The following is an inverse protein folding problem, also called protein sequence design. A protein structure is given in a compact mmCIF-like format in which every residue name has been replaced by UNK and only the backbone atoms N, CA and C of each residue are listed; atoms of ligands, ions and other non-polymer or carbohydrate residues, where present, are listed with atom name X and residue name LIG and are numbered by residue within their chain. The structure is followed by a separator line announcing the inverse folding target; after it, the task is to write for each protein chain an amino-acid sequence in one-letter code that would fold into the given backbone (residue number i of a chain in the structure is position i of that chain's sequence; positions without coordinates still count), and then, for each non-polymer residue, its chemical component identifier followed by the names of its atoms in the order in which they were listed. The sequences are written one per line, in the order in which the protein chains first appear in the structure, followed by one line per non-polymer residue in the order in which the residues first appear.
data_IF_773850098342
#
_entry.id   IF_773850098342
#
_cell.length_a   1.000
_cell.length_b   1.000
_cell.length_c   1.000
_cell.angle_alpha   90.00
_cell.angle_beta   90.00
_cell.angle_gamma   90.00
#
_symmetry.space_group_name_H-M   'P 1'
#
loop_
_entity.id
_entity.type
_entity.pdbx_description
1 polymer ?
#
# COMPACT_ATOMS: atom_id res chain seq x y z
N UNK A 1 -0.98 4.71 -4.49
CA UNK A 1 -0.49 3.53 -3.38
C UNK A 1 0.81 2.84 -3.79
N UNK A 2 1.39 2.24 -3.34
CA UNK A 2 2.37 1.13 -4.11
C UNK A 2 2.04 0.76 -5.40
N UNK A 3 1.08 -0.44 -4.78
CA UNK A 3 0.23 -1.39 -6.06
C UNK A 3 0.18 0.11 -7.27
N UNK A 4 -1.00 1.09 -6.93
CA UNK A 4 -1.52 1.82 -8.07
C UNK A 4 0.14 2.12 -8.70
N UNK A 5 1.16 2.84 -8.17
CA UNK A 5 2.37 3.54 -8.25
C UNK A 5 2.99 2.51 -9.22
N UNK A 6 3.31 1.34 -9.00
CA UNK A 6 3.83 0.24 -9.47
C UNK A 6 3.07 -0.07 -10.66
N UNK A 7 1.75 0.24 -11.16
CA UNK A 7 1.61 -0.48 -12.54
C UNK A 7 1.72 0.86 -13.47
N UNK A 8 1.88 1.82 -12.99
CA UNK A 8 2.69 3.02 -14.09
C UNK A 8 4.18 3.33 -14.02
N UNK A 9 4.59 2.58 -13.42
CA UNK A 9 5.98 2.40 -13.33
C UNK A 9 6.82 3.83 -12.46
N UNK A 10 5.67 4.16 -11.38
CA UNK A 10 5.98 5.45 -10.85
C UNK A 10 6.30 4.99 -9.23
N UNK A 11 6.44 5.98 -8.33
CA UNK A 11 6.48 5.91 -6.95
C UNK A 11 5.54 6.26 -6.32
N UNK A 12 5.19 6.10 -4.43
CA UNK A 12 4.08 6.64 -3.91
C UNK A 12 5.04 8.07 -3.71
N UNK A 13 3.49 9.02 -3.22
CA UNK A 13 4.26 10.37 -2.89
C UNK A 13 5.09 10.54 -1.77
N UNK A 14 4.36 9.27 -0.84
CA UNK A 14 5.34 9.61 0.42
C UNK A 14 6.98 8.67 0.15
N UNK A 15 7.33 8.04 -0.71
CA UNK A 15 8.32 7.73 -1.23
C UNK A 15 9.07 8.96 -1.35
N UNK A 16 8.59 9.45 -2.77
CA UNK A 16 8.85 11.06 -3.24
C UNK A 16 9.46 11.89 -2.25
N UNK A 17 8.59 11.80 -1.11
CA UNK A 17 8.88 12.90 -0.70
C UNK A 17 9.76 12.60 0.79
N UNK A 18 10.71 11.23 0.43
CA UNK A 18 11.57 10.54 1.45
C UNK A 18 11.11 10.38 2.61
N UNK A 19 9.63 10.26 2.70
CA UNK A 19 9.10 9.78 4.45
C UNK A 19 8.98 8.39 4.25
N UNK A 20 10.31 7.75 4.74
CA UNK A 20 10.09 6.47 5.21
C UNK A 20 9.58 6.52 6.52
N UNK A 21 8.34 5.36 6.58
CA UNK A 21 7.20 5.20 7.47
C UNK A 21 8.01 4.88 8.86
N UNK A 22 9.46 3.93 8.68
CA UNK A 22 9.85 4.07 9.45
C UNK A 22 11.21 4.92 10.39
N UNK A 23 11.73 5.76 9.13
CA UNK A 23 12.81 6.54 9.60
C UNK A 23 12.58 7.95 11.16
N UNK A 24 12.83 7.34 12.33
CA UNK A 24 12.31 8.28 13.01
C UNK A 24 12.73 10.11 13.34
N UNK A 25 13.19 10.40 12.27
CA UNK A 25 13.82 11.35 11.34
C UNK A 25 12.75 11.80 10.13
N UNK A 26 12.08 12.31 9.89
CA UNK A 26 11.25 12.61 8.67
C UNK A 26 12.43 13.26 7.93
N UNK A 27 12.93 13.61 7.09
CA UNK A 27 13.63 13.93 5.77
C UNK A 27 12.74 15.92 6.09
N UNK A 28 13.76 16.21 6.70
CA UNK A 28 12.69 17.69 6.58
C UNK A 28 13.36 18.27 4.87
N UNK A 29 13.14 17.76 4.44
CA UNK A 29 13.23 18.67 3.03
C UNK A 29 13.06 20.28 2.96
N UNK A 30 14.96 20.95 2.99
CA UNK A 30 14.99 21.80 3.44
C UNK A 30 14.83 22.84 1.89
N UNK A 31 15.13 24.18 1.89
CA UNK A 31 14.59 24.66 0.77
C UNK A 31 16.69 25.03 0.45
N UNK A 32 17.56 24.54 -0.58
CA UNK A 32 18.90 24.65 -0.92
C UNK A 32 19.19 23.02 -1.19
N UNK A 33 18.16 21.63 -1.20
CA UNK A 33 18.99 20.57 -1.29
C UNK A 33 19.08 20.59 -2.83
N UNK A 34 20.28 20.52 -3.15
CA UNK A 34 21.15 20.69 -4.28
C UNK A 34 20.61 19.44 -5.07
N UNK A 35 20.55 18.39 -4.67
CA UNK A 35 19.43 17.05 -5.24
C UNK A 35 18.67 16.68 -5.25
N UNK A 36 17.85 17.63 -4.68
CA UNK A 36 15.83 17.36 -5.26
C UNK A 36 15.79 19.05 -6.21
N UNK A 37 16.58 19.74 -6.17
CA UNK A 37 16.51 20.93 -6.94
C UNK A 37 17.12 20.52 -8.11
N UNK A 38 17.93 19.76 -8.35
CA UNK A 38 18.70 19.10 -9.79
C UNK A 38 17.32 18.21 -10.31
N UNK A 39 16.85 17.09 -9.76
CA UNK A 39 16.67 16.14 -9.68
C UNK A 39 14.85 17.14 -10.46
N UNK A 40 13.88 17.81 -9.42
CA UNK A 40 12.95 18.79 -10.09
C UNK A 40 13.56 19.79 -11.14
N UNK A 41 14.38 20.70 -11.55
CA UNK A 41 14.87 21.52 -12.24
C UNK A 41 13.98 21.33 -13.79
N UNK A 42 14.25 20.08 -14.37
CA UNK A 42 13.98 19.37 -15.78
C UNK A 42 12.36 19.14 -15.50
N UNK A 43 11.65 19.33 -14.46
CA UNK A 43 10.52 18.68 -14.48
C UNK A 43 9.24 19.14 -14.70
N UNK A 44 8.39 18.92 -15.67
CA UNK A 44 8.13 20.08 -16.43
C UNK A 44 6.09 19.68 -16.25
N UNK A 45 6.09 18.46 -16.05
CA UNK A 45 4.66 17.63 -15.43
C UNK A 45 4.62 16.99 -14.33
N UNK A 46 3.58 16.41 -13.54
CA UNK A 46 3.46 15.56 -12.37
C UNK A 46 2.10 15.04 -12.30
N UNK A 47 2.42 13.81 -12.72
CA UNK A 47 0.96 13.04 -13.11
C UNK A 47 0.92 12.57 -11.37
N UNK A 48 -0.02 12.44 -10.80
CA UNK A 48 -0.98 11.56 -9.48
C UNK A 48 -2.08 10.97 -9.73
N UNK A 49 -2.01 9.72 -9.68
CA UNK A 49 -3.08 8.47 -9.58
C UNK A 49 -3.60 8.61 -8.31
N UNK A 50 -4.69 8.03 -8.37
CA UNK A 50 -5.57 7.53 -7.03
C UNK A 50 -5.59 8.77 -5.92
N UNK A 51 -5.71 10.23 -6.75
CA UNK A 51 -5.80 11.50 -6.17
C UNK A 51 -6.79 11.40 -5.13
N UNK A 52 -7.77 10.24 -4.82
CA UNK A 52 -8.90 10.50 -4.25
C UNK A 52 -8.41 10.00 -2.72
N UNK A 53 -7.31 9.09 -2.55
CA UNK A 53 -6.61 8.68 -1.19
C UNK A 53 -5.40 9.95 -0.69
N UNK A 54 -5.06 11.03 -1.48
CA UNK A 54 -4.38 11.92 -1.14
C UNK A 54 -5.37 13.00 -0.60
N UNK A 55 -4.83 12.80 0.90
CA UNK A 55 -5.67 13.95 1.76
C UNK A 55 -4.88 15.88 1.60
N UNK A 56 -5.77 16.44 1.95
CA UNK A 56 -5.20 17.85 1.94
C UNK A 56 -3.53 18.55 2.59
N UNK A 57 -3.37 17.55 3.79
CA UNK A 57 -1.89 17.72 4.48
C UNK A 57 -0.78 17.36 3.24
N UNK A 58 -1.39 16.02 2.82
CA UNK A 58 0.43 15.51 2.18
C UNK A 58 -0.23 16.50 0.41
N UNK A 59 -1.56 17.05 0.03
CA UNK A 59 -1.06 18.08 -0.93
C UNK A 59 -0.46 19.15 -0.86
N UNK A 60 -0.60 19.66 0.20
CA UNK A 60 0.39 20.91 0.83
C UNK A 60 1.64 20.66 0.84
N UNK A 61 1.85 19.77 1.26
CA UNK A 61 3.50 19.51 1.95
C UNK A 61 4.17 19.00 0.28
N UNK A 62 3.65 18.35 -0.60
CA UNK A 62 3.79 18.28 -1.77
C UNK A 62 4.00 19.82 -2.66
N UNK A 63 3.00 20.08 -2.83
CA UNK A 63 3.03 21.76 -3.25
C UNK A 63 4.55 22.53 -2.69
N UNK A 64 4.39 22.71 -1.28
CA UNK A 64 5.66 23.28 -0.79
C UNK A 64 6.78 22.94 -0.95
N UNK A 65 7.28 21.43 -0.97
CA UNK A 65 8.47 21.23 -1.54
C UNK A 65 8.49 20.83 -2.87
N UNK A 66 7.57 21.16 -4.02
CA UNK A 66 8.34 21.20 -5.23
C UNK A 66 8.12 23.09 -5.55
N UNK A 67 8.25 23.75 -5.01
CA UNK A 67 7.94 25.13 -5.12
C UNK A 67 9.33 25.35 -4.75
N UNK A 68 9.60 24.86 -3.56
CA UNK A 68 11.40 25.49 -2.67
C UNK A 68 12.42 24.32 -3.93
N UNK A 69 11.91 23.56 -4.89
CA UNK A 69 12.95 22.62 -5.54
C UNK A 69 12.88 23.89 -6.79
N UNK A 70 11.75 23.98 -7.07
CA UNK A 70 12.23 25.16 -8.19
C UNK A 70 12.26 26.67 -8.31
N UNK A 71 12.62 26.91 -6.64
CA UNK A 71 12.89 28.23 -6.84
C UNK A 71 11.52 29.22 -6.62
N UNK A 72 10.48 28.33 -7.41
CA UNK A 72 8.98 29.36 -7.32
C UNK A 72 8.72 30.04 -5.95
N UNK A 73 7.97 31.24 -6.29
CA UNK A 73 7.25 32.27 -5.36
C UNK A 73 6.18 31.09 -4.45
N UNK A 74 6.23 30.88 -3.26
CA UNK A 74 5.24 30.22 -2.71
C UNK A 74 4.00 30.35 -3.50
N UNK A 75 3.14 31.60 -3.67
CA UNK A 75 1.80 31.97 -4.08
C UNK A 75 1.71 30.83 -5.73
N UNK A 76 2.58 30.40 -6.17
CA UNK A 76 2.53 29.66 -7.66
C UNK A 76 2.59 28.48 -7.33
N UNK A 77 1.37 27.32 -7.88
CA UNK A 77 1.04 26.16 -7.51
C UNK A 77 1.80 25.46 -8.09
N UNK A 78 2.64 24.49 -7.07
CA UNK A 78 3.02 23.37 -7.94
C UNK A 78 5.07 23.73 -8.28
N UNK A 79 4.71 25.08 -8.04
CA UNK A 79 6.01 26.01 -8.64
C UNK A 79 5.85 26.20 -10.42
N UNK A 80 4.85 26.21 -10.61
CA UNK A 80 4.80 26.63 -11.79
C UNK A 80 4.53 25.69 -13.48
N UNK A 81 5.07 24.06 -12.43
CA UNK A 81 4.74 22.86 -13.27
C UNK A 81 3.57 22.40 -13.72
N UNK A 82 3.37 21.72 -14.89
CA UNK A 82 2.08 20.81 -14.74
C UNK A 82 1.43 19.75 -14.25
N UNK A 83 0.58 20.05 -13.79
CA UNK A 83 -0.78 18.90 -12.89
C UNK A 83 -1.57 17.86 -12.87
N UNK A 84 -1.35 16.68 -13.41
CA UNK A 84 -2.16 16.06 -14.24
C UNK A 84 -3.03 14.92 -13.03
N UNK A 85 -3.83 15.01 -12.52
CA UNK A 85 -4.80 14.00 -11.40
C UNK A 85 -5.46 13.29 -12.27
N UNK A 86 -5.35 11.64 -11.51
CA UNK A 86 -6.24 10.64 -11.99
C UNK A 86 -6.93 10.14 -10.71
N UNK A 87 -8.05 10.12 -10.95
CA UNK A 87 -8.77 9.05 -9.67
C UNK A 87 -10.12 9.29 -9.70
N UNK A 88 -10.69 8.74 -8.75
CA UNK A 88 -12.08 8.60 -8.49
C UNK A 88 -12.60 8.88 -6.81
N UNK A 89 -13.46 10.10 -6.56
CA UNK A 89 -13.20 10.42 -5.59
C UNK A 89 -14.56 9.64 -4.62
N UNK A 90 -15.34 8.80 -5.34
CA UNK A 90 -16.48 7.85 -4.56
C UNK A 90 -15.86 6.28 -4.52
N UNK A 91 -14.48 6.36 -4.59
CA UNK A 91 -13.88 5.14 -4.43
C UNK A 91 -13.19 5.08 -2.86
N UNK A 92 -11.87 5.28 -2.22
CA UNK A 92 -11.59 5.65 -1.36
C UNK A 92 -11.22 6.72 -0.44
N UNK A 93 -11.50 7.11 0.37
CA UNK A 93 -10.72 8.33 1.11
C UNK A 93 -9.57 8.51 1.65
N UNK A 94 -8.93 9.31 1.64
CA UNK A 94 -7.56 9.51 2.55
C UNK A 94 -7.50 9.06 4.07
N UNK A 95 -6.36 8.12 4.39
CA UNK A 95 -6.71 7.64 5.78
C UNK A 95 -5.76 8.56 6.70
N UNK A 96 -6.38 8.91 7.75
CA UNK A 96 -5.84 10.05 8.64
C UNK A 96 -5.70 11.21 8.43
N UNK A 97 -6.70 11.63 6.97
CA UNK A 97 -6.26 12.97 6.39
C UNK A 97 -7.70 13.38 6.04
N UNK A 98 -7.88 15.01 5.77
CA UNK A 98 -8.86 15.37 5.38
C UNK A 98 -8.77 15.10 3.82
N UNK A 99 -10.71 14.66 3.15
CA UNK A 99 -10.46 14.57 1.42
C UNK A 99 -10.14 16.39 0.79
N UNK A 100 -9.91 16.41 -0.33
CA UNK A 100 -10.12 16.99 -1.40
C UNK A 100 -10.89 17.91 -1.03
N UNK A 101 -11.97 17.46 -1.25
CA UNK A 101 -13.70 18.09 -1.58
C UNK A 101 -14.03 18.75 0.05
N UNK A 102 -12.99 19.04 1.02
CA UNK A 102 -13.48 18.67 2.79
C UNK A 102 -13.91 20.84 2.26
N UNK A 103 -15.20 20.91 3.14
CA UNK A 103 -15.56 21.91 2.68
C UNK A 103 -15.90 22.79 4.75
N UNK A 104 -14.55 23.88 3.80
CA UNK A 104 -13.99 24.10 5.69
C UNK A 104 -15.45 25.52 6.04
N UNK A 105 -16.03 25.75 5.22
CA UNK A 105 -17.34 26.68 5.97
C UNK A 105 -18.45 25.95 7.00
N UNK A 106 -18.18 24.59 6.58
CA UNK A 106 -19.21 23.37 6.98
C UNK A 106 -18.58 23.09 8.76
N UNK A 107 -17.84 23.60 9.43
CA UNK A 107 -16.52 23.62 10.04
C UNK A 107 -17.36 23.86 11.32
N UNK A 108 -17.41 23.61 12.74
CA UNK A 108 -18.26 24.21 13.56
C UNK A 108 -17.24 25.55 14.07
N UNK A 109 -17.65 26.64 14.00
CA UNK A 109 -17.40 27.62 14.13
C UNK A 109 -17.25 27.51 16.02
N UNK A 110 -15.72 27.01 16.48
CA UNK A 110 -15.60 26.82 17.97
C UNK A 110 -15.31 28.02 18.10
N UNK A 111 -15.89 28.66 19.26
CA UNK A 111 -15.70 29.42 20.07
C UNK A 111 -14.65 29.63 20.72
N UNK A 112 -13.38 28.99 20.44
CA UNK A 112 -12.41 28.80 20.79
C UNK A 112 -11.71 30.28 20.41
N UNK A 113 -11.12 31.72 21.24
CA UNK A 113 -10.24 32.62 20.99
C UNK A 113 -8.75 32.17 20.66
N UNK A 114 -8.55 30.61 20.24
CA UNK A 114 -7.05 30.31 19.24
C UNK A 114 -7.27 30.62 17.85
N UNK A 115 -6.41 31.03 17.12
CA UNK A 115 -6.51 31.11 15.87
C UNK A 115 -6.19 29.46 14.96
N UNK A 116 -6.67 29.24 13.94
CA UNK A 116 -5.98 28.50 12.74
C UNK A 116 -4.82 27.64 13.24
N UNK A 117 -4.35 26.24 13.40
CA UNK A 117 -3.39 25.61 13.89
C UNK A 117 -2.94 25.70 12.42
N UNK A 118 -1.52 25.41 12.42
CA UNK A 118 -0.68 24.90 11.28
C UNK A 118 -1.20 24.30 9.94
N UNK A 119 -1.68 23.12 10.44
CA UNK A 119 -2.25 22.47 10.06
C UNK A 119 -3.72 22.45 9.56
N UNK A 120 -4.31 23.52 9.70
CA UNK A 120 -5.48 23.68 9.05
C UNK A 120 -4.89 25.09 8.39
N UNK A 121 -4.48 25.50 8.39
CA UNK A 121 -3.73 26.89 7.01
C UNK A 121 -3.15 25.91 5.99
N UNK A 122 -2.55 25.43 6.29
CA UNK A 122 -1.88 24.22 5.06
C UNK A 122 -3.28 23.58 4.53
N UNK A 123 -3.94 23.06 5.01
CA UNK A 123 -5.11 22.03 4.75
C UNK A 123 -6.01 23.26 3.54
N UNK A 124 -6.43 24.52 4.07
CA UNK A 124 -7.10 25.35 3.60
C UNK A 124 -6.12 25.97 2.53
N UNK A 125 -5.24 25.77 2.54
CA UNK A 125 -3.85 26.02 0.87
C UNK A 125 -3.86 25.15 0.56
N UNK A 126 -3.94 23.77 0.64
CA UNK A 126 -4.21 22.28 -0.30
C UNK A 126 -5.84 22.51 -1.15
N UNK A 127 -6.81 23.12 -0.14
CA UNK A 127 -7.88 23.05 -0.46
C UNK A 127 -8.26 24.42 -2.17
N UNK A 128 -7.00 25.32 -1.69
CA UNK A 128 -7.42 26.47 -2.38
C UNK A 128 -6.63 25.87 -4.23
N UNK A 129 -5.53 25.08 -4.14
CA UNK A 129 -4.58 24.26 -4.95
C UNK A 129 -5.62 23.86 -5.48
N UNK A 130 -6.95 22.66 -5.12
CA UNK A 130 -7.46 21.80 -5.89
C UNK A 130 -9.03 22.87 -6.30
N UNK A 131 -9.23 23.94 -5.90
CA UNK A 131 -10.06 24.84 -6.91
C UNK A 131 -9.38 25.78 -7.67
N UNK A 132 -8.38 25.15 -8.08
CA UNK A 132 -7.68 26.19 -9.19
C UNK A 132 -7.52 25.21 -10.16
N UNK A 133 -7.97 23.65 -10.26
CA UNK A 133 -8.06 23.03 -11.57
C UNK A 133 -8.54 23.58 -12.71
N UNK A 134 -8.17 23.86 -13.89
CA UNK A 134 -9.13 25.19 -14.71
C UNK A 134 -9.24 23.85 -16.14
N UNK A 135 -9.20 22.51 -15.64
CA UNK A 135 -9.70 21.59 -16.65
C UNK A 135 -10.39 20.09 -16.00
N UNK A 136 -11.24 19.42 -16.62
CA UNK A 136 -11.42 18.49 -15.80
C UNK A 136 -12.15 17.11 -16.68
N UNK A 137 -11.66 16.12 -17.27
CA UNK A 137 -12.28 15.48 -17.91
C UNK A 137 -12.37 13.78 -17.26
N UNK A 138 -13.88 13.73 -17.96
CA UNK A 138 -14.72 12.60 -17.10
C UNK A 138 -14.88 11.47 -18.26
N UNK A 139 -14.27 10.02 -17.71
CA UNK A 139 -14.11 9.41 -18.47
C UNK A 139 -15.41 8.11 -18.37
N UNK A 140 -16.57 8.06 -19.46
CA UNK A 140 -17.58 7.60 -19.30
C UNK A 140 -17.64 5.98 -19.83
N UNK A 141 -16.93 5.62 -20.48
CA UNK A 141 -16.46 4.37 -20.93
C UNK A 141 -15.98 3.18 -20.06
N UNK A 142 -16.59 2.13 -19.35
CA UNK A 142 -16.04 1.04 -18.64
C UNK A 142 -15.12 0.53 -19.76
N UNK A 143 -14.21 0.09 -19.32
CA UNK A 143 -13.12 -0.63 -20.08
C UNK A 143 -12.68 -2.14 -19.50
N UNK A 144 -13.02 -2.47 -18.27
CA UNK A 144 -12.64 -3.58 -17.31
C UNK A 144 -13.71 -4.81 -17.21
N UNK A 145 -15.20 -4.07 -17.62
CA UNK A 145 -15.67 -5.32 -17.73
C UNK A 145 -16.90 -5.19 -18.53
N UNK A 146 -17.13 -6.53 -19.48
CA UNK A 146 -17.83 -6.54 -20.40
C UNK A 146 -19.25 -7.15 -20.17
N UNK A 147 -19.50 -7.48 -18.87
CA UNK A 147 -20.86 -8.21 -18.78
C UNK A 147 -21.80 -6.53 -18.59
N UNK A 148 -23.00 -6.53 -19.03
CA UNK A 148 -23.99 -5.61 -19.14
C UNK A 148 -24.46 -5.35 -17.39
N UNK A 149 -25.14 -6.73 -17.23
CA UNK A 149 -25.67 -7.12 -16.11
C UNK A 149 -24.67 -6.26 -14.49
N UNK A 150 -23.41 -7.30 -14.67
CA UNK A 150 -22.58 -6.62 -13.55
C UNK A 150 -21.99 -5.02 -14.03
N UNK A 151 -21.95 -4.35 -15.30
CA UNK A 151 -21.96 -2.90 -15.46
C UNK A 151 -22.59 -1.59 -14.62
N UNK A 152 -23.90 -2.14 -14.92
CA UNK A 152 -24.76 -1.75 -14.31
C UNK A 152 -25.23 -1.86 -12.43
N UNK A 153 -24.70 -2.33 -12.23
CA UNK A 153 -24.86 -2.89 -10.62
C UNK A 153 -23.54 -2.23 -9.95
N UNK A 154 -22.49 -2.06 -11.08
CA UNK A 154 -21.47 -1.16 -10.10
C UNK A 154 -21.87 -0.12 -10.06
N UNK A 155 -22.59 0.68 -11.13
CA UNK A 155 -22.55 1.98 -11.29
C UNK A 155 -23.68 2.57 -10.86
N UNK A 156 -24.76 1.49 -10.38
CA UNK A 156 -25.78 2.22 -9.33
C UNK A 156 -24.59 1.54 -8.07
N UNK A 157 -23.63 1.16 -7.92
CA UNK A 157 -22.91 1.07 -6.54
C UNK A 157 -22.21 2.08 -6.12
N UNK A 158 -21.60 2.61 -7.15
CA UNK A 158 -20.95 3.71 -7.07
C UNK A 158 -21.26 4.44 -6.43
N UNK A 159 -22.83 5.15 -6.90
CA UNK A 159 -23.94 6.27 -6.38
C UNK A 159 -24.54 6.20 -5.49
N UNK A 160 -24.48 4.68 -4.82
CA UNK A 160 -25.43 3.89 -3.15
C UNK A 160 -27.13 3.81 -4.07
N UNK A 161 -27.28 3.43 -5.19
CA UNK A 161 -28.70 3.60 -5.75
C UNK A 161 -28.45 2.12 -6.19
N UNK A 162 -28.40 0.76 -5.31
CA UNK A 162 -28.29 -0.71 -5.30
C UNK A 162 -29.68 -0.82 -4.97
N UNK A 163 -30.15 -1.91 -6.13
CA UNK A 163 -31.72 -2.26 -6.13
C UNK A 163 -31.34 -3.50 -5.24
N UNK A 164 -32.91 -4.07 -5.29
CA UNK A 164 -32.82 -5.69 -4.74
C UNK A 164 -32.54 -6.60 -5.98
N UNK A 165 -32.68 -6.55 -7.44
CA UNK A 165 -31.83 -7.21 -8.17
C UNK A 165 -30.41 -7.14 -7.78
N UNK A 166 -29.97 -6.48 -7.65
CA UNK A 166 -28.65 -6.30 -7.15
C UNK A 166 -27.81 -6.82 -6.50
N UNK A 167 -28.40 -6.91 -5.35
CA UNK A 167 -28.64 -8.02 -3.66
C UNK A 167 -28.82 -9.39 -4.42
N UNK A 168 -29.58 -9.82 -5.00
CA UNK A 168 -30.27 -10.98 -5.62
C UNK A 168 -28.49 -11.22 -6.66
N UNK A 169 -28.40 -10.38 -7.53
CA UNK A 169 -27.16 -11.44 -8.07
C UNK A 169 -26.01 -11.22 -7.15
N UNK A 170 -25.31 -10.78 -6.16
CA UNK A 170 -24.22 -10.42 -5.50
C UNK A 170 -24.32 -11.79 -4.73
N UNK A 171 -25.41 -12.17 -4.28
CA UNK A 171 -25.94 -13.78 -3.14
C UNK A 171 -25.61 -15.17 -4.99
N UNK A 172 -26.10 -14.88 -5.41
CA UNK A 172 -25.41 -15.97 -6.22
C UNK A 172 -23.49 -16.29 -6.63
N UNK A 173 -23.12 -14.87 -5.96
CA UNK A 173 -21.76 -14.99 -5.63
C UNK A 173 -20.85 -15.43 -4.54
N UNK A 174 -22.16 -15.69 -3.24
CA UNK A 174 -21.51 -16.05 -2.19
C UNK A 174 -21.32 -18.06 -2.17
N UNK A 175 -20.04 -18.14 -1.89
CA UNK A 175 -19.88 -19.63 -1.72
C UNK A 175 -20.72 -20.42 -0.44
N UNK A 176 -21.07 -21.64 -1.36
CA UNK A 176 -21.98 -22.17 -0.74
C UNK A 176 -23.26 -22.80 -1.73
N UNK A 177 -24.44 -23.57 -1.81
CA UNK A 177 -25.16 -23.89 -2.35
C UNK A 177 -26.16 -22.71 -2.57
N UNK A 178 -26.86 -22.42 -4.07
CA UNK A 178 -26.64 -22.95 -4.85
C UNK A 178 -25.58 -22.63 -5.59
N UNK A 179 -24.81 -21.60 -5.34
CA UNK A 179 -23.97 -20.99 -6.24
C UNK A 179 -22.21 -21.34 -6.61
N UNK A 180 -21.56 -21.57 -5.53
CA UNK A 180 -19.93 -21.84 -5.61
C UNK A 180 -19.89 -22.91 -4.89
N UNK A 181 -19.43 -24.01 -4.97
CA UNK A 181 -19.48 -25.54 -4.70
C UNK A 181 -18.53 -25.50 -3.54
N UNK A 182 -17.42 -25.27 -3.86
CA UNK A 182 -16.22 -25.17 -2.98
C UNK A 182 -15.23 -23.54 -4.00
N UNK A 183 -14.32 -23.24 -2.67
CA UNK A 183 -13.20 -22.63 -3.11
C UNK A 183 -12.04 -22.91 -3.42
N UNK A 184 -11.82 -24.54 -3.25
CA UNK A 184 -10.83 -25.20 -3.44
C UNK A 184 -10.76 -25.73 -5.24
N UNK A 185 -11.90 -25.37 -5.75
CA UNK A 185 -11.93 -25.60 -7.17
C UNK A 185 -11.81 -24.03 -7.87
N UNK A 186 -11.31 -25.08 -9.43
CA UNK A 186 -11.05 -23.51 -10.35
C UNK A 186 -11.90 -23.51 -11.19
N UNK A 187 -11.94 -21.86 -10.78
CA UNK A 187 -10.53 -20.36 -10.73
C UNK A 187 -10.34 -20.20 -9.74
N UNK A 188 -11.31 -20.71 -8.41
CA UNK A 188 -11.01 -19.83 -7.02
C UNK A 188 -9.88 -20.30 -6.15
N UNK A 189 -9.94 -21.38 -6.75
CA UNK A 189 -8.10 -21.90 -5.74
C UNK A 189 -6.72 -21.42 -5.97
N UNK A 190 -7.07 -20.06 -6.96
CA UNK A 190 -5.66 -19.35 -7.71
C UNK A 190 -5.86 -18.15 -7.25
N UNK A 191 -7.58 -17.82 -6.97
CA UNK A 191 -7.74 -16.01 -6.65
C UNK A 191 -7.75 -15.94 -5.54
N UNK A 192 -7.00 -14.37 -5.24
CA UNK A 192 -6.39 -13.62 -4.34
C UNK A 192 -7.46 -13.12 -2.94
N UNK A 193 -7.24 -13.62 -1.84
CA UNK A 193 -8.31 -13.35 -0.96
C UNK A 193 -8.26 -12.23 -0.29
N UNK A 194 -9.13 -11.44 -0.39
CA UNK A 194 -9.21 -10.00 0.68
C UNK A 194 -9.64 -10.26 1.79
N UNK A 195 -9.56 -9.74 2.61
CA UNK A 195 -10.02 -9.24 3.76
C UNK A 195 -9.64 -7.90 4.67
N UNK A 196 -10.40 -8.07 6.04
CA UNK A 196 -10.52 -6.14 6.64
C UNK A 196 -9.17 -6.23 7.11
N UNK A 197 -8.64 -7.08 7.88
CA UNK A 197 -8.20 -7.19 9.22
C UNK A 197 -6.59 -7.80 8.58
N UNK A 198 -5.24 -7.23 8.71
CA UNK A 198 -3.90 -7.76 8.92
C UNK A 198 -3.85 -9.12 9.32
N UNK A 199 -4.31 -9.37 10.52
CA UNK A 199 -4.19 -10.28 11.27
C UNK A 199 -4.94 -11.37 11.07
N UNK A 200 -6.24 -10.94 10.25
CA UNK A 200 -6.61 -12.37 9.62
C UNK A 200 -5.88 -12.66 8.22
N UNK A 201 -5.40 -11.67 7.05
CA UNK A 201 -4.47 -12.31 6.16
C UNK A 201 -3.32 -13.04 6.80
N UNK A 202 -2.61 -12.32 7.59
CA UNK A 202 -1.71 -13.32 8.03
C UNK A 202 -2.02 -14.36 8.56
N UNK A 203 -3.42 -14.69 9.28
CA UNK A 203 -3.21 -16.51 9.74
C UNK A 203 -3.86 -17.02 8.48
N UNK A 204 -4.15 -16.67 7.23
CA UNK A 204 -4.86 -17.45 6.33
C UNK A 204 -4.14 -17.55 5.32
N UNK A 205 -2.81 -16.92 5.22
CA UNK A 205 -1.59 -16.98 4.61
C UNK A 205 -0.52 -18.60 4.80
N UNK A 206 -0.59 -18.27 6.38
CA UNK A 206 -0.52 -19.34 7.36
C UNK A 206 -0.88 -20.47 7.00
N UNK A 207 -2.24 -20.63 6.94
CA UNK A 207 -2.79 -22.06 6.31
C UNK A 207 -2.54 -22.18 5.35
N UNK A 208 -2.72 -21.03 4.36
CA UNK A 208 -2.58 -21.49 2.71
C UNK A 208 -0.68 -21.53 2.41
N UNK A 209 0.30 -21.18 2.92
CA UNK A 209 1.49 -21.63 3.31
C UNK A 209 1.43 -23.35 3.85
N UNK A 210 0.97 -23.63 4.81
CA UNK A 210 1.00 -24.97 5.43
C UNK A 210 0.51 -26.14 4.49
N UNK A 211 -0.30 -25.72 3.87
CA UNK A 211 -1.42 -26.63 2.95
C UNK A 211 -0.51 -26.71 1.96
N UNK A 212 0.10 -25.51 1.12
CA UNK A 212 1.05 -25.73 0.07
C UNK A 212 2.22 -26.86 -0.24
N UNK A 213 2.65 -26.32 1.11
CA UNK A 213 3.80 -27.29 2.07
C UNK A 213 3.19 -29.16 1.52
N UNK A 214 2.35 -29.10 2.43
CA UNK A 214 1.74 -30.54 2.19
C UNK A 214 1.57 -30.84 0.96
N UNK A 215 0.84 -30.10 -0.09
CA UNK A 215 0.90 -31.06 -1.29
C UNK A 215 1.86 -30.81 -2.07
N UNK A 216 3.03 -30.47 -1.85
CA UNK A 216 4.36 -30.49 -2.56
C UNK A 216 4.94 -31.63 -1.70
N UNK A 217 5.03 -31.92 -1.08
CA UNK A 217 5.82 -32.75 -0.18
C UNK A 217 6.80 -32.23 0.36
N UNK A 218 6.55 -30.85 0.41
CA UNK A 218 8.07 -30.21 1.00
C UNK A 218 7.89 -29.39 2.57
N UNK A 219 8.93 -29.58 3.00
CA UNK A 219 9.03 -28.65 4.80
C UNK A 219 8.58 -27.49 4.40
N UNK A 220 7.75 -26.95 5.39
CA UNK A 220 7.76 -25.31 4.54
C UNK A 220 9.06 -24.80 5.55
N UNK A 221 9.39 -23.53 5.14
CA UNK A 221 10.08 -22.64 5.47
C UNK A 221 9.79 -21.28 6.20
N UNK A 222 10.20 -20.93 7.55
CA UNK A 222 9.62 -19.31 8.01
C UNK A 222 10.77 -19.12 8.27
N UNK A 223 10.38 -18.11 7.97
CA UNK A 223 11.50 -16.56 8.67
C UNK A 223 11.16 -16.01 9.95
N UNK A 224 11.78 -16.03 10.61
CA UNK A 224 11.37 -15.35 11.64
C UNK A 224 12.43 -14.15 12.18
N UNK A 225 11.65 -12.86 12.28
CA UNK A 225 11.65 -11.91 12.68
C UNK A 225 11.98 -11.12 14.30
N UNK A 226 13.22 -11.02 14.85
CA UNK A 226 12.69 -11.22 16.22
C UNK A 226 11.67 -11.48 17.11
N UNK A 227 11.85 -12.58 17.27
CA UNK A 227 11.23 -13.95 17.93
C UNK A 227 9.41 -13.80 17.95
N UNK A 228 8.93 -12.91 17.22
CA UNK A 228 7.20 -12.71 17.45
C UNK A 228 6.57 -12.51 15.74
N UNK A 229 7.41 -12.38 14.61
CA UNK A 229 7.06 -11.82 13.46
C UNK A 229 6.92 -13.50 12.78
N UNK A 230 6.47 -14.33 12.10
CA UNK A 230 6.66 -15.46 11.69
C UNK A 230 6.12 -15.37 10.16
N UNK A 231 6.90 -15.17 8.94
CA UNK A 231 6.63 -15.28 7.73
C UNK A 231 7.13 -16.75 6.99
N UNK A 232 6.13 -17.78 7.26
CA UNK A 232 6.16 -19.01 5.78
C UNK A 232 5.76 -18.82 4.83
N UNK A 233 7.00 -19.05 4.15
CA UNK A 233 7.20 -19.36 2.71
C UNK A 233 7.60 -20.54 1.87
N UNK A 234 6.87 -20.90 1.17
CA UNK A 234 7.58 -22.34 0.59
C UNK A 234 7.57 -21.80 -0.97
N UNK A 235 8.50 -22.75 -1.88
CA UNK A 235 9.23 -22.39 -2.95
C UNK A 235 7.78 -22.82 -4.02
N UNK A 236 7.37 -21.73 -4.88
CA UNK A 236 6.58 -21.99 -5.56
C UNK A 236 5.41 -21.30 -4.97
N UNK A 237 5.26 -20.49 -4.30
CA UNK A 237 4.27 -19.94 -3.34
C UNK A 237 4.36 -18.30 -3.96
N UNK A 238 3.08 -17.61 -4.59
CA UNK A 238 3.37 -16.12 -5.26
C UNK A 238 3.38 -14.97 -3.70
N UNK A 239 4.45 -14.23 -3.90
CA UNK A 239 4.44 -13.26 -3.23
C UNK A 239 4.02 -11.79 -3.42
N UNK A 240 4.67 -10.43 -2.88
CA UNK A 240 4.08 -9.44 -3.26
C UNK A 240 5.05 -8.48 -2.49
N UNK A 241 6.49 -7.94 -3.25
CA UNK A 241 7.25 -6.62 -2.64
C UNK A 241 6.75 -6.03 -1.72
N UNK A 242 6.52 -5.33 -0.38
CA UNK A 242 5.76 -4.95 0.06
C UNK A 242 6.53 -3.38 0.39
N UNK A 243 7.89 -2.91 -0.16
CA UNK A 243 8.81 -2.28 -0.28
C UNK A 243 9.19 -1.88 -1.65
N UNK A 244 9.60 -0.72 -1.85
CA UNK A 244 10.87 0.01 -2.98
C UNK A 244 11.78 -0.72 -2.60
N UNK A 245 12.62 -1.77 -3.44
CA UNK A 245 14.01 -2.01 -3.23
C UNK A 245 15.06 -0.54 -3.82
N UNK A 246 14.53 -1.04 -5.40
CA UNK A 246 15.46 -0.55 -6.49
C UNK A 246 14.53 0.04 -7.22
N UNK A 247 14.25 1.33 -7.41
CA UNK A 247 13.04 1.66 -8.25
C UNK A 247 13.26 1.74 -9.81
N UNK A 248 14.83 2.34 -9.70
CA UNK A 248 15.50 2.29 -11.51
C UNK A 248 15.83 0.55 -11.50
N UNK A 249 15.00 -0.17 -10.70
CA UNK A 249 15.24 -1.99 -11.89
C UNK A 249 13.82 -1.80 -11.49
N UNK A 250 12.84 -1.57 -11.43
CA UNK A 250 11.88 -1.80 -11.03
C UNK A 250 10.72 -2.73 -10.06
N UNK A 251 12.09 -2.61 -9.15
CA UNK A 251 12.10 -3.29 -8.19
C UNK A 251 10.99 -2.37 -6.58
N UNK A 252 9.82 -2.32 -7.22
CA UNK A 252 8.80 -1.69 -6.12
C UNK A 252 7.34 -2.40 -5.06
N UNK A 253 6.79 -2.09 -4.25
CA UNK A 253 5.89 -2.14 -3.61
C UNK A 253 4.91 -2.27 -4.49
N UNK A 254 4.62 -3.29 -4.52
CA UNK A 254 3.13 -4.55 -5.37
C UNK A 254 3.40 -5.11 -6.62
N UNK A 255 4.88 -5.42 -6.62
CA UNK A 255 5.03 -6.11 -7.46
C UNK A 255 5.09 -7.81 -7.13
N UNK A 256 4.54 -8.05 -7.98
CA UNK A 256 4.31 -9.87 -7.76
C UNK A 256 5.25 -10.67 -8.72
N UNK A 257 5.68 -11.21 -7.68
CA UNK A 257 6.56 -12.35 -7.79
C UNK A 257 6.36 -14.14 -7.31
N UNK A 258 7.18 -14.90 -7.33
CA UNK A 258 7.42 -16.83 -7.32
C UNK A 258 8.62 -16.88 -6.40
N UNK A 259 8.21 -16.77 -4.96
CA UNK A 259 8.86 -17.14 -4.35
C UNK A 259 9.97 -18.87 -4.42
N UNK A 260 11.06 -18.63 -4.58
CA UNK A 260 11.49 -19.89 -4.92
C UNK A 260 12.52 -20.25 -3.78
N UNK A 261 13.47 -19.53 -2.88
CA UNK A 261 14.49 -20.30 -2.09
C UNK A 261 14.91 -18.89 -1.06
N UNK A 262 14.93 -19.68 0.41
CA UNK A 262 15.73 -18.52 1.12
C UNK A 262 17.32 -18.78 1.05
N UNK A 263 18.20 -18.07 1.17
CA UNK A 263 19.68 -17.94 0.82
C UNK A 263 20.34 -17.57 2.75
N UNK A 264 20.69 -18.35 3.62
CA UNK A 264 21.29 -18.19 4.68
C UNK A 264 22.03 -19.13 4.98
N UNK A 265 22.68 -18.69 6.47
CA UNK A 265 24.25 -19.41 7.11
C UNK A 265 23.55 -20.74 7.50
N UNK A 266 24.26 -21.67 7.86
CA UNK A 266 23.50 -23.12 8.54
C UNK A 266 23.02 -23.31 9.45
N UNK A 267 23.91 -22.09 10.26
CA UNK A 267 23.98 -22.23 11.99
C UNK A 267 23.10 -20.98 11.72
N UNK A 268 22.27 -20.38 11.22
CA UNK A 268 20.92 -19.54 11.41
C UNK A 268 19.74 -20.08 11.11
N UNK A 269 19.92 -21.44 10.98
CA UNK A 269 18.60 -22.54 11.18
C UNK A 269 18.37 -23.07 12.24
N UNK A 270 17.08 -23.30 12.59
CA UNK A 270 16.76 -24.13 13.52
C UNK A 270 15.86 -24.97 13.90
N UNK A 271 15.31 -25.85 13.95
CA UNK A 271 15.04 -26.77 13.98
C UNK A 271 14.17 -26.99 15.17
N UNK A 272 13.72 -26.40 16.14
CA UNK A 272 12.90 -26.30 17.32
C UNK A 272 11.74 -26.18 17.34
N UNK A 273 10.39 -26.40 17.67
CA UNK A 273 9.80 -25.48 17.45
C UNK A 273 9.04 -24.06 18.28
N UNK A 274 9.36 -23.11 17.64
CA UNK A 274 9.00 -22.12 17.49
C UNK A 274 7.69 -21.56 17.85
N UNK A 275 6.44 -22.02 17.29
CA UNK A 275 5.15 -22.32 17.42
C UNK A 275 4.40 -23.13 17.27
N UNK A 276 3.39 -23.57 17.60
CA UNK A 276 2.26 -24.39 18.07
C UNK A 276 1.50 -24.66 16.50
N UNK A 277 1.58 -23.53 15.57
CA UNK A 277 1.22 -23.30 14.86
C UNK A 277 1.40 -23.65 13.19
N UNK A 278 2.86 -24.26 13.12
CA UNK A 278 3.43 -25.19 12.49
C UNK A 278 3.56 -26.74 12.31
N UNK A 279 3.65 -27.35 11.58
CA UNK A 279 4.19 -28.54 11.70
C UNK A 279 5.39 -28.71 12.28
N UNK A 280 5.53 -29.83 13.30
CA UNK A 280 6.95 -30.18 13.66
C UNK A 280 7.84 -30.06 12.92
N UNK A 281 8.03 -30.15 11.83
CA UNK A 281 9.19 -30.40 10.86
C UNK A 281 9.57 -29.39 10.37
N UNK A 282 8.91 -28.33 10.43
CA UNK A 282 9.27 -26.56 9.93
C UNK A 282 10.68 -26.52 9.80
N UNK A 283 10.92 -25.89 9.19
CA UNK A 283 12.84 -25.07 9.40
C UNK A 283 12.26 -23.53 9.43
N UNK A 284 13.10 -23.19 10.65
CA UNK A 284 13.20 -21.82 10.91
C UNK A 284 14.30 -21.21 10.62
N UNK A 285 14.27 -20.36 9.66
CA UNK A 285 15.18 -19.54 9.55
C UNK A 285 15.31 -18.03 10.31
N UNK A 286 16.83 -17.96 10.75
CA UNK A 286 16.83 -16.67 11.79
C UNK A 286 17.75 -15.93 10.84
N UNK A 287 16.76 -14.38 10.56
CA UNK A 287 18.19 -13.39 9.78
C UNK A 287 18.52 -14.36 8.20
N UNK A 288 17.79 -15.08 7.51
CA UNK A 288 18.25 -15.20 6.18
C UNK A 288 18.71 -14.53 5.62
N UNK A 289 19.88 -14.16 4.78
CA UNK A 289 20.72 -13.04 3.81
C UNK A 289 20.21 -13.13 2.91
N UNK A 290 19.25 -13.35 2.15
CA UNK A 290 18.25 -12.70 1.34
C UNK A 290 17.25 -14.12 1.00
N UNK A 291 16.22 -13.87 0.38
CA UNK A 291 14.82 -14.43 -0.55
C UNK A 291 15.00 -14.32 -1.91
N UNK A 292 15.36 -15.71 -2.63
CA UNK A 292 15.52 -15.39 -4.19
C UNK A 292 13.74 -15.23 -4.38
N UNK A 293 13.71 -14.56 -5.38
CA UNK A 293 12.10 -14.03 -5.54
C UNK A 293 11.88 -14.13 -7.58
N UNK A 294 11.49 -14.83 -8.22
CA UNK A 294 11.28 -14.97 -9.07
C UNK A 294 10.52 -13.84 -9.85
N UNK A 295 10.67 -12.71 -10.53
CA UNK A 295 10.18 -11.89 -10.99
C UNK A 295 10.03 -11.90 -12.52
N UNK A 296 8.95 -12.29 -12.75
CA UNK A 296 8.61 -12.05 -14.81
C UNK A 296 8.75 -10.80 -14.91
N UNK A 297 8.44 -9.70 -15.08
CA UNK A 297 8.63 -8.29 -15.20
C UNK A 297 9.75 -7.28 -14.99
N UNK A 298 10.72 -8.07 -14.58
CA UNK A 298 11.64 -7.16 -14.10
C UNK A 298 12.82 -7.14 -15.28
N UNK A 299 13.15 -5.51 -15.01
CA UNK A 299 14.20 -5.29 -16.84
C UNK A 299 15.67 -6.01 -16.12
N UNK A 300 15.82 -6.31 -14.99
CA UNK A 300 17.35 -7.51 -14.54
C UNK A 300 17.20 -8.37 -15.72
N UNK A 301 17.59 -8.43 -16.62
CA UNK A 301 18.50 -9.42 -17.46
C UNK A 301 19.60 -9.90 -16.38
N UNK A 302 19.76 -10.71 -15.52
CA UNK A 302 21.10 -11.28 -14.75
C UNK A 302 22.17 -12.15 -15.72
N UNK A 303 22.78 -11.64 -15.51
CA UNK A 303 23.78 -11.77 -16.80
C UNK A 303 25.51 -12.52 -15.48
N UNK A 304 24.09 -12.74 -14.48
CA UNK A 304 25.77 -13.10 -13.28
C UNK A 304 25.54 -14.77 -13.76
N UNK A 305 26.79 -15.34 -13.96
CA UNK A 305 26.51 -16.63 -14.57
C UNK A 305 26.12 -17.82 -14.25
N UNK A 306 25.04 -17.89 -13.00
CA UNK A 306 24.99 -19.12 -12.26
C UNK A 306 23.55 -19.28 -11.93
N UNK A 307 22.84 -18.03 -12.36
CA UNK A 307 21.42 -17.46 -12.08
C UNK A 307 20.12 -17.87 -13.53
N UNK A 308 19.43 -18.18 -13.26
CA UNK A 308 18.48 -18.96 -14.27
C UNK A 308 18.09 -17.13 -14.50
N UNK A 309 17.57 -16.60 -15.76
CA UNK A 309 17.12 -15.06 -15.83
C UNK A 309 15.57 -15.01 -14.74
N UNK A 310 15.60 -13.54 -15.19
CA UNK A 310 14.63 -12.95 -13.86
C UNK A 310 14.87 -13.71 -12.26
N UNK A 311 15.31 -14.24 -11.80
CA UNK A 311 15.80 -14.37 -10.11
C UNK A 311 16.33 -13.43 -9.61
N UNK A 312 15.85 -12.90 -8.66
CA UNK A 312 16.38 -11.52 -7.68
C UNK A 312 16.47 -11.88 -6.47
N UNK A 313 17.52 -11.60 -5.70
CA UNK A 313 17.64 -11.53 -4.55
C UNK A 313 17.42 -10.48 -3.75
N UNK A 314 16.29 -10.77 -2.88
CA UNK A 314 15.84 -9.92 -2.18
C UNK A 314 16.14 -9.98 -0.95
N UNK A 315 17.04 -9.09 -0.02
CA UNK A 315 17.49 -9.28 1.47
C UNK A 315 16.46 -8.87 2.63
N UNK A 316 16.39 -9.78 3.25
CA UNK A 316 16.07 -9.59 4.48
C UNK A 316 15.78 -8.14 5.49
N UNK A 317 14.85 -7.15 5.57
CA UNK A 317 15.05 -5.94 5.60
C UNK A 317 14.85 -5.96 7.37
N UNK A 318 15.12 -5.45 7.91
CA UNK A 318 14.60 -5.54 9.51
C UNK A 318 13.97 -4.16 9.85
N UNK A 319 12.29 -3.93 10.30
CA UNK A 319 11.63 -2.92 10.49
C UNK A 319 11.49 -2.94 11.99
N UNK A 320 11.77 -1.95 12.66
CA UNK A 320 11.52 -0.93 14.10
C UNK A 320 9.94 -0.50 14.04
N UNK A 321 9.01 -0.94 14.53
CA UNK A 321 7.75 -0.26 14.91
C UNK A 321 7.98 0.50 16.13
N UNK A 322 7.77 1.97 16.48
CA UNK A 322 7.08 2.44 17.70
C UNK A 322 5.98 2.15 18.01
N UNK A 323 5.73 1.53 18.99
CA UNK A 323 4.05 1.54 19.16
C UNK A 323 4.27 2.82 20.62
N UNK A 324 3.42 3.81 20.27
CA UNK A 324 2.95 4.34 21.63
C UNK A 324 2.07 3.56 22.88
N UNK A 325 2.11 2.69 23.80
CA UNK A 325 1.51 2.64 24.55
C UNK A 325 0.40 2.96 25.32
N UNK A 326 0.26 4.22 25.33
CA UNK A 326 -1.26 4.58 25.00
C UNK A 326 -2.39 4.64 23.68
N UNK A 327 -1.24 4.46 22.52
CA UNK A 327 -2.64 4.22 21.81
C UNK A 327 -2.94 2.48 21.70
N UNK A 328 -2.00 2.04 22.52
CA UNK A 328 -2.95 0.25 22.59
C UNK A 328 -4.19 -0.08 23.80
N UNK A 329 -3.50 1.14 25.02
CA UNK A 329 -4.08 0.59 26.18
C UNK A 329 -5.40 1.18 25.89
N UNK A 330 -6.95 0.37 26.05
CA UNK A 330 -8.15 0.98 25.99
C UNK A 330 -8.26 1.97 26.92
N UNK A 331 -8.40 3.50 26.44
CA UNK A 331 -8.89 4.12 27.22
C UNK A 331 -10.00 4.22 28.41
N UNK A 332 -9.58 3.72 29.34
CA UNK A 332 -10.46 3.48 30.80
C UNK A 332 -11.45 4.54 30.61
N UNK A 333 -12.80 4.30 30.76
CA UNK A 333 -13.58 5.36 31.05
C UNK A 333 -13.46 5.73 32.56
N UNK A 334 -12.88 6.69 31.97
CA UNK A 334 -12.41 7.48 33.85
C UNK A 334 -13.95 8.07 34.51
N UNK A 335 -14.57 7.33 35.11
CA UNK A 335 -15.89 7.40 36.02
C UNK A 335 -15.35 8.84 36.62
N UNK A 336 -16.25 9.71 36.07
CA UNK A 336 -16.48 10.64 37.00
C UNK A 336 -16.94 10.20 38.84
N UNK A 337 -16.21 9.50 39.59
CA UNK A 337 -16.45 10.23 40.96
C UNK A 337 -16.42 11.29 41.24
N UNK A 338 -17.34 11.95 40.95
CA UNK A 338 -17.66 12.84 42.37
C UNK A 338 -17.59 12.44 43.50
N UNK A 339 -16.18 13.25 44.73
CA UNK A 339 -16.52 13.36 45.69
C UNK A 339 -15.75 15.41 45.80
#
# INVERSE_FOLDING_TARGET
TGIAAAEIDGMTIHSFLGEQRNSGKARTIKPGDSKIEKEWSLVEYLLIDEISMVGLTLLAKLNRIISAAKHADPQVPFGGINVIFFGDYLQYRPVYDAPLHTDFSLSPKTKSSKGLSEKQIQQRVARSLILQINCVVTLTQQMRTQDPRYLQLLERLRHGQCTYDDYELLLTRVVGQPSVGSLCDTPWNKAPILVFRNEVRTQLNHKAAIHKAAQLGCTPMVCVAQDTCLLPLVPGMPVILTQNIAIELGLINGMNGIFRQFVYQMDSVSKNVISETFPNNTQYAHRPLYALIEIAKSEIECNLEQLQPKLIPIPAVEQTFRVDISDIIPKDKKAKSNR
#
